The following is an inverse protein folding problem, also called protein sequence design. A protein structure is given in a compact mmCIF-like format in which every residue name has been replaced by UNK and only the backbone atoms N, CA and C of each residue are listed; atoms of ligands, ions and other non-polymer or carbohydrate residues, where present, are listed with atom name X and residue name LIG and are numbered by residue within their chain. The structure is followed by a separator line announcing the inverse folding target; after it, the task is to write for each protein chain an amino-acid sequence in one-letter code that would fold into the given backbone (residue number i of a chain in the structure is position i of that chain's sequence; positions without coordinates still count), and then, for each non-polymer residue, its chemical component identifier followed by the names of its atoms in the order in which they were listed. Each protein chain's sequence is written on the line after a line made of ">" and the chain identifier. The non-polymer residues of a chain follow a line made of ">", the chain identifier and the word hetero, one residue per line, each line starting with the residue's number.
data_IF_577174268968
#
_entry.id   IF_577174268968
#
_cell.length_a   1.000
_cell.length_b   1.000
_cell.length_c   1.000
_cell.angle_alpha   90.00
_cell.angle_beta   90.00
_cell.angle_gamma   90.00
#
_symmetry.space_group_name_H-M   'P 1'
#
loop_
_entity.id
_entity.type
_entity.pdbx_description
1 polymer ?
#
# COMPACT_ATOMS: atom_id res chain seq x y z
N UNK A 1 -31.99 -3.97 -10.26
CA UNK A 1 -31.01 -3.55 -10.91
C UNK A 1 -29.99 -2.94 -9.76
N UNK A 2 -28.42 -3.60 -9.45
CA UNK A 2 -28.06 -3.29 -8.56
C UNK A 2 -26.95 -2.15 -9.00
N UNK A 3 -26.18 -1.05 -8.54
CA UNK A 3 -25.13 -0.13 -8.55
C UNK A 3 -24.23 -0.49 -6.93
N UNK A 4 -22.79 -1.08 -7.87
CA UNK A 4 -21.97 -1.13 -7.21
C UNK A 4 -20.77 -0.35 -7.39
N UNK A 5 -20.47 0.36 -6.34
CA UNK A 5 -19.25 1.38 -6.77
C UNK A 5 -17.73 0.50 -6.17
N UNK A 6 -17.19 0.36 -6.60
CA UNK A 6 -15.99 -0.57 -6.62
C UNK A 6 -14.72 0.52 -5.88
N UNK A 7 -14.21 0.26 -4.71
CA UNK A 7 -13.49 1.48 -4.41
C UNK A 7 -11.91 0.73 -3.92
N UNK A 8 -10.49 1.38 -4.43
CA UNK A 8 -9.62 0.78 -3.77
C UNK A 8 -9.53 1.66 -2.96
N UNK A 9 -8.55 0.84 -1.66
CA UNK A 9 -8.23 1.78 -0.63
C UNK A 9 -7.54 3.01 -0.78
N UNK A 10 -7.49 4.14 0.16
CA UNK A 10 -6.39 5.22 0.32
C UNK A 10 -4.90 4.50 0.19
N UNK A 11 -3.97 5.92 0.74
CA UNK A 11 -2.48 5.52 0.43
C UNK A 11 -1.92 4.70 1.54
N UNK A 12 -1.58 3.37 1.75
CA UNK A 12 -1.17 2.46 2.74
C UNK A 12 0.05 2.34 3.10
N UNK A 13 1.03 2.18 3.84
CA UNK A 13 2.34 1.75 4.15
C UNK A 13 2.98 0.89 3.03
N UNK A 14 2.26 0.00 2.32
CA UNK A 14 2.82 -0.91 1.42
C UNK A 14 3.17 0.07 0.33
N UNK A 15 2.46 1.10 0.19
CA UNK A 15 2.23 2.28 -1.12
C UNK A 15 3.63 2.98 -0.58
N UNK A 16 3.45 3.62 0.50
CA UNK A 16 4.33 4.65 0.95
C UNK A 16 6.07 4.32 1.10
N UNK A 17 6.23 3.21 1.66
CA UNK A 17 7.16 2.26 2.00
C UNK A 17 7.98 0.94 1.01
N UNK A 18 6.85 0.97 -0.35
CA UNK A 18 7.08 -0.22 -1.42
C UNK A 18 7.56 -1.21 -1.04
N UNK A 19 6.54 -1.85 -0.29
CA UNK A 19 6.25 -3.27 0.11
C UNK A 19 5.29 -4.11 -0.25
N UNK A 20 5.76 -4.97 -0.76
CA UNK A 20 4.65 -6.19 -0.60
C UNK A 20 3.77 -6.54 0.47
N UNK A 21 2.66 -6.23 0.62
CA UNK A 21 1.73 -6.34 1.65
C UNK A 21 0.73 -7.29 1.58
N UNK A 22 0.22 -7.51 0.44
CA UNK A 22 -0.68 -8.65 -0.12
C UNK A 22 -1.90 -8.57 1.22
N UNK A 23 -1.54 -9.69 1.68
CA UNK A 23 -2.83 -10.11 2.82
C UNK A 23 -2.50 -9.35 4.32
N UNK A 24 -1.32 -8.58 4.25
CA UNK A 24 -1.22 -7.86 5.79
C UNK A 24 -1.78 -6.83 5.48
N UNK A 25 -2.61 -6.38 6.79
CA UNK A 25 -3.12 -5.14 7.32
C UNK A 25 -2.80 -4.41 6.45
N UNK A 26 -1.56 -3.59 6.84
CA UNK A 26 -0.96 -2.21 6.25
C UNK A 26 -2.17 -1.53 7.05
N UNK A 27 -1.56 -0.26 7.52
CA UNK A 27 -2.07 0.88 7.47
C UNK A 27 -2.17 1.89 7.28
N UNK A 28 -3.15 2.88 6.62
CA UNK A 28 -3.48 4.01 6.05
C UNK A 28 -2.33 5.13 6.82
N UNK A 29 -1.42 5.80 5.32
CA UNK A 29 -0.34 6.85 5.70
C UNK A 29 -1.20 7.92 6.67
N UNK A 30 0.08 8.49 7.26
CA UNK A 30 -0.67 9.51 8.31
C UNK A 30 -0.69 10.94 7.62
N UNK A 31 0.19 10.73 5.96
CA UNK A 31 0.13 12.48 5.68
C UNK A 31 -0.69 12.41 4.04
N UNK A 32 -0.89 11.50 3.37
CA UNK A 32 -1.85 11.32 2.10
C UNK A 32 -3.01 10.95 2.58
N UNK A 33 -2.76 9.80 3.06
CA UNK A 33 -4.37 8.53 3.12
C UNK A 33 -5.50 9.23 3.63
N UNK A 34 -5.31 10.20 4.87
CA UNK A 34 -6.18 10.67 5.48
C UNK A 34 -7.59 11.93 4.26
N UNK A 35 -6.42 12.44 3.86
CA UNK A 35 -6.67 13.45 2.39
C UNK A 35 -7.40 12.83 1.53
N UNK A 36 -7.12 11.80 0.96
CA UNK A 36 -7.79 11.35 -0.04
C UNK A 36 -8.93 10.63 0.32
N UNK A 37 -9.25 10.03 1.75
CA UNK A 37 -9.93 9.50 2.48
C UNK A 37 -11.38 10.71 2.46
N UNK A 38 -10.57 11.80 2.93
CA UNK A 38 -11.82 13.15 3.14
C UNK A 38 -11.97 13.42 1.60
N UNK A 39 -11.43 13.39 0.62
CA UNK A 39 -11.76 13.73 -1.15
C UNK A 39 -12.82 13.25 -1.58
N UNK A 40 -12.65 11.34 -0.47
CA UNK A 40 -13.60 10.27 -1.32
C UNK A 40 -14.85 10.90 -0.61
N UNK A 41 -14.86 11.16 0.59
CA UNK A 41 -16.46 11.57 1.17
C UNK A 41 -16.85 12.90 0.69
N UNK A 42 -16.26 13.33 0.43
CA UNK A 42 -17.37 14.91 -1.12
C UNK A 42 -17.77 14.43 -2.06
N UNK A 43 -16.86 13.43 -2.56
CA UNK A 43 -17.43 12.97 -3.96
C UNK A 43 -18.38 12.30 -3.57
N UNK A 44 -18.83 11.22 -2.60
CA UNK A 44 -19.66 10.43 -2.41
C UNK A 44 -21.22 11.37 -1.00
N UNK A 45 -20.98 12.86 -1.36
CA UNK A 45 -21.72 13.30 -0.45
C UNK A 45 -23.25 13.35 -0.68
N UNK A 46 -23.29 13.79 -2.08
CA UNK A 46 -24.56 13.84 -3.38
C UNK A 46 -25.27 12.32 -3.62
N UNK A 47 -24.18 11.22 -3.18
CA UNK A 47 -24.41 10.02 -3.86
C UNK A 47 -24.86 8.94 -2.94
N UNK A 48 -26.59 8.43 -3.46
CA UNK A 48 -27.19 7.73 -2.42
C UNK A 48 -26.31 6.19 -2.13
N UNK A 49 -26.09 5.73 -1.01
CA UNK A 49 -25.60 4.77 -0.62
C UNK A 49 -26.34 3.86 0.20
N UNK A 50 -26.89 2.54 0.01
CA UNK A 50 -27.60 1.64 0.27
C UNK A 50 -27.05 0.72 1.92
N UNK A 51 -25.83 0.42 1.17
CA UNK A 51 -24.68 -0.59 2.26
C UNK A 51 -23.13 -0.67 1.40
N UNK A 52 -22.97 -0.77 2.82
CA UNK A 52 -21.18 -0.71 2.86
C UNK A 52 -20.58 -1.62 3.24
N UNK A 53 -19.49 -2.46 1.84
CA UNK A 53 -18.73 -3.48 2.02
C UNK A 53 -17.22 -3.30 1.97
N UNK A 54 -16.34 -3.62 2.40
CA UNK A 54 -15.24 -3.75 2.83
C UNK A 54 -14.53 -5.14 2.52
N UNK A 55 -13.17 -5.40 1.92
CA UNK A 55 -12.06 -6.65 2.40
C UNK A 55 -12.00 -6.31 4.14
N UNK A 56 -11.70 -7.32 4.92
CA UNK A 56 -11.39 -7.07 6.42
C UNK A 56 -10.12 -6.69 6.43
N UNK A 57 -9.01 -6.27 5.48
CA UNK A 57 -7.60 -5.90 6.08
C UNK A 57 -7.97 -4.73 6.08
N UNK A 58 -7.59 -3.25 7.65
CA UNK A 58 -7.59 -2.39 8.04
C UNK A 58 -7.19 -1.08 7.06
N UNK A 59 -6.23 -1.55 5.92
CA UNK A 59 -6.74 -0.17 4.64
C UNK A 59 -8.11 0.02 4.31
N UNK A 60 -8.61 -1.40 3.72
CA UNK A 60 -9.89 -0.67 3.26
C UNK A 60 -10.75 -0.32 4.45
N UNK A 61 -10.83 -0.99 5.24
CA UNK A 61 -11.73 -0.77 6.68
C UNK A 61 -11.88 1.07 6.56
N UNK A 62 -10.57 1.39 7.45
CA UNK A 62 -9.93 2.64 7.37
C UNK A 62 -10.46 3.49 6.21
N UNK A 63 -10.21 3.02 4.96
CA UNK A 63 -10.62 4.03 3.93
C UNK A 63 -12.57 3.88 3.54
N UNK A 64 -13.26 2.67 4.04
CA UNK A 64 -14.75 2.81 3.80
C UNK A 64 -15.19 3.66 4.90
N UNK A 65 -14.58 4.53 5.89
CA UNK A 65 -15.04 5.52 6.41
C UNK A 65 -15.40 6.75 5.68
N UNK A 66 -14.79 7.38 4.63
CA UNK A 66 -15.54 7.82 4.07
C UNK A 66 -16.94 7.66 3.24
N UNK A 67 -17.43 6.89 3.53
CA UNK A 67 -18.87 6.74 3.35
C UNK A 67 -19.72 6.45 4.15
N UNK A 68 -19.41 4.90 5.17
CA UNK A 68 -20.61 5.10 6.31
C UNK A 68 -20.13 5.26 7.71
N UNK A 69 -19.21 6.10 7.66
CA UNK A 69 -19.35 7.23 8.79
C UNK A 69 -20.56 8.38 8.46
N UNK A 70 -20.28 9.31 7.69
CA UNK A 70 -21.30 10.18 7.17
C UNK A 70 -23.00 9.79 6.89
N UNK A 71 -22.64 8.38 6.20
CA UNK A 71 -24.20 7.72 6.24
C UNK A 71 -25.14 6.86 7.06
N UNK A 72 -24.36 7.09 8.32
CA UNK A 72 -24.85 5.98 9.68
C UNK A 72 -24.82 4.77 9.16
N UNK A 73 -24.44 4.05 8.19
CA UNK A 73 -24.48 2.82 7.49
C UNK A 73 -23.65 1.77 8.34
N UNK A 74 -23.87 0.49 8.61
CA UNK A 74 -23.00 -0.40 9.01
C UNK A 74 -22.22 -0.88 7.97
N UNK A 75 -20.52 -1.43 8.39
CA UNK A 75 -19.39 -1.70 7.64
C UNK A 75 -19.61 -3.00 7.42
N UNK A 76 -19.90 -3.79 6.36
CA UNK A 76 -19.43 -5.32 6.08
C UNK A 76 -18.31 -5.91 5.41
N UNK A 77 -17.45 -6.92 6.64
CA UNK A 77 -16.59 -7.27 6.14
C UNK A 77 -16.45 -8.67 5.77
N UNK A 78 -15.47 -8.65 4.48
CA UNK A 78 -15.26 -10.31 3.53
C UNK A 78 -13.96 -10.37 4.13
N UNK A 79 -13.21 -11.43 4.26
CA UNK A 79 -11.63 -12.20 3.07
C UNK A 79 -11.79 -12.12 1.76
N UNK A 80 -12.83 -12.56 1.20
CA UNK A 80 -13.48 -12.81 -0.43
C UNK A 80 -12.88 -11.31 -0.74
N UNK A 81 -13.17 -10.01 -0.55
CA UNK A 81 -12.55 -9.18 -0.74
C UNK A 81 -11.21 -8.54 -1.06
N UNK A 82 -10.36 -9.55 -0.22
CA UNK A 82 -8.82 -9.13 0.14
C UNK A 82 -8.13 -9.15 -1.42
N UNK A 83 -7.09 -8.16 -1.09
CA UNK A 83 -6.16 -8.12 -2.32
C UNK A 83 -5.00 -10.11 -2.44
N UNK A 84 -4.73 -9.85 -3.57
CA UNK A 84 -4.36 -11.12 -4.28
C UNK A 84 -3.08 -11.08 -3.01
N UNK A 85 -2.94 -12.35 -2.29
CA UNK A 85 -1.88 -12.97 -1.32
C UNK A 85 -0.87 -13.39 -1.90
N UNK A 86 0.16 -12.55 -2.19
CA UNK A 86 1.90 -12.35 -2.74
C UNK A 86 2.04 -13.76 -1.76
N UNK A 87 2.14 -14.41 -1.19
CA UNK A 87 2.60 -15.40 -0.15
C UNK A 87 4.42 -15.24 -0.08
N UNK A 88 5.61 -15.57 -0.75
CA UNK A 88 6.66 -15.28 -0.39
C UNK A 88 7.03 -13.72 -0.71
N UNK A 89 6.29 -13.18 -0.87
CA UNK A 89 6.87 -11.58 -1.33
C UNK A 89 6.17 -10.78 -0.40
N UNK A 90 5.27 -10.98 0.61
CA UNK A 90 4.74 -10.15 1.92
C UNK A 90 6.00 -10.10 2.21
N UNK A 91 5.93 -8.92 2.81
CA UNK A 91 7.11 -8.22 3.63
C UNK A 91 8.38 -7.94 2.96
N UNK A 92 8.70 -8.19 2.01
CA UNK A 92 9.71 -7.88 1.13
C UNK A 92 9.29 -6.40 0.31
N UNK A 93 10.36 -5.64 0.42
CA UNK A 93 10.12 -4.59 -0.72
C UNK A 93 10.25 -5.07 -2.37
N UNK A 94 9.71 -4.00 -2.88
CA UNK A 94 9.45 -4.27 -4.69
C UNK A 94 10.78 -4.42 -5.56
N UNK A 95 12.09 -3.60 -4.65
CA UNK A 95 13.43 -3.96 -5.22
C UNK A 95 13.67 -5.57 -4.39
N UNK A 96 13.73 -5.89 -4.05
CA UNK A 96 13.82 -7.36 -3.14
C UNK A 96 12.99 -8.52 -4.27
N UNK A 97 11.78 -8.07 -4.35
CA UNK A 97 10.82 -8.95 -4.81
C UNK A 97 11.49 -8.88 -6.69
N UNK A 98 11.77 -8.16 -7.21
CA UNK A 98 12.19 -7.66 -8.57
C UNK A 98 14.18 -8.06 -8.47
N UNK A 99 14.58 -8.26 -7.64
CA UNK A 99 15.83 -9.33 -7.27
C UNK A 99 15.65 -10.66 -7.26
N UNK A 100 15.20 -10.96 -6.22
CA UNK A 100 15.10 -12.40 -5.54
C UNK A 100 14.17 -13.08 -6.93
N UNK A 101 12.86 -12.66 -7.23
CA UNK A 101 11.98 -13.44 -8.23
C UNK A 101 11.93 -12.68 -9.47
N UNK A 102 13.29 -12.35 -10.59
CA UNK A 102 13.12 -11.82 -11.83
C UNK A 102 11.59 -12.02 -12.47
N UNK A 103 12.08 -13.47 -12.62
CA UNK A 103 10.60 -14.01 -13.62
C UNK A 103 9.17 -13.89 -13.04
N UNK A 104 8.90 -14.21 -11.79
CA UNK A 104 7.92 -13.69 -11.49
C UNK A 104 7.69 -12.26 -11.30
N UNK A 105 8.70 -11.33 -10.82
CA UNK A 105 8.29 -9.86 -11.00
C UNK A 105 7.86 -9.73 -12.20
N UNK A 106 8.64 -10.28 -13.07
CA UNK A 106 7.63 -10.00 -14.80
C UNK A 106 6.76 -10.76 -15.11
N UNK A 107 6.45 -11.93 -14.79
CA UNK A 107 5.03 -12.01 -14.97
C UNK A 107 3.80 -11.36 -13.95
N UNK A 108 3.95 -11.05 -13.08
CA UNK A 108 3.08 -9.86 -11.85
C UNK A 108 2.91 -9.07 -13.23
N UNK A 109 3.70 -8.00 -13.29
CA UNK A 109 3.56 -6.66 -13.95
C UNK A 109 3.28 -6.79 -15.44
N UNK A 110 3.41 -8.35 -16.42
CA UNK A 110 3.39 -8.44 -18.03
C UNK A 110 1.69 -9.40 -18.41
N UNK A 111 2.56 -10.51 -17.59
CA UNK A 111 1.96 -12.00 -17.19
C UNK A 111 1.36 -12.12 -16.77
N UNK A 112 0.21 -11.49 -16.28
CA UNK A 112 -0.74 -11.98 -14.90
C UNK A 112 -0.62 -13.73 -14.79
N UNK A 113 -1.38 -13.81 -16.25
CA UNK A 113 -2.04 -15.44 -16.80
C UNK A 113 -0.61 -16.53 -16.27
N UNK A 114 0.25 -16.18 -16.69
CA UNK A 114 1.20 -16.78 -15.27
C UNK A 114 1.83 -17.27 -14.38
N UNK A 115 1.61 -15.81 -13.76
CA UNK A 115 2.34 -15.35 -12.35
C UNK A 115 1.51 -16.53 -10.98
N UNK A 116 2.66 -16.99 -10.39
CA UNK A 116 2.12 -18.33 -9.67
C UNK A 116 3.12 -17.77 -8.55
N UNK A 117 3.15 -16.79 -7.53
CA UNK A 117 3.64 -16.73 -6.34
C UNK A 117 4.20 -17.54 -5.73
N UNK A 118 4.77 -18.24 -4.38
CA UNK A 118 5.03 -19.25 -3.91
C UNK A 118 4.28 -19.19 -2.30
N UNK A 119 3.22 -19.96 -2.51
CA UNK A 119 3.34 -20.06 -0.90
C UNK A 119 1.36 -18.81 -1.27
N UNK A 120 1.26 -18.26 -2.37
CA UNK A 120 0.26 -17.40 -2.41
C UNK A 120 -1.09 -17.42 -3.75
N UNK A 121 -1.92 -16.71 -4.31
CA UNK A 121 -2.74 -17.07 -4.96
C UNK A 121 -2.44 -16.65 -6.29
N UNK A 122 -2.50 -17.08 -7.68
CA UNK A 122 -2.54 -16.47 -8.95
C UNK A 122 -4.16 -15.70 -9.22
N UNK A 123 -4.17 -15.38 -10.60
CA UNK A 123 -5.00 -14.39 -10.68
C UNK A 123 -6.40 -15.32 -11.46
N UNK A 124 -6.22 -16.44 -11.16
CA UNK A 124 -7.83 -17.76 -11.29
C UNK A 124 -8.01 -17.77 -9.83
N UNK A 125 -7.30 -18.21 -8.69
CA UNK A 125 -7.60 -18.24 -7.61
C UNK A 125 -8.38 -17.06 -6.83
N UNK A 126 -7.77 -15.86 -7.32
CA UNK A 126 -8.55 -14.38 -6.80
C UNK A 126 -10.04 -14.71 -7.42
N UNK A 127 -10.14 -14.43 -8.84
CA UNK A 127 -11.37 -14.27 -9.23
C UNK A 127 -12.32 -15.82 -8.81
N UNK A 128 -12.00 -16.61 -8.60
CA UNK A 128 -12.93 -17.95 -7.78
C UNK A 128 -13.29 -17.79 -6.36
N UNK A 129 -12.66 -16.55 -5.51
CA UNK A 129 -13.17 -16.24 -4.71
C UNK A 129 -13.90 -15.01 -4.49
N UNK A 130 -13.74 -13.94 -5.75
CA UNK A 130 -14.13 -12.52 -5.49
C UNK A 130 -15.33 -12.53 -5.84
N UNK A 131 -15.22 -12.91 -7.42
CA UNK A 131 -16.55 -12.97 -8.30
C UNK A 131 -18.08 -13.50 -7.54
N UNK A 132 -17.86 -14.81 -7.20
CA UNK A 132 -18.74 -15.57 -6.55
C UNK A 132 -19.22 -14.43 -5.18
N UNK A 133 -18.67 -14.40 -4.33
CA UNK A 133 -18.98 -13.01 -3.33
C UNK A 133 -19.56 -12.12 -3.80
N UNK A 134 -19.29 -11.03 -5.02
CA UNK A 134 -19.46 -9.98 -5.47
C UNK A 134 -20.86 -10.19 -6.00
N UNK A 135 -21.30 -11.49 -6.65
CA UNK A 135 -22.36 -11.68 -6.94
C UNK A 135 -23.40 -11.88 -6.18
N UNK A 136 -22.97 -12.91 -4.94
CA UNK A 136 -23.75 -13.14 -4.13
C UNK A 136 -24.40 -11.35 -3.13
N UNK A 137 -23.30 -10.14 -2.91
CA UNK A 137 -23.86 -9.16 -2.58
C UNK A 137 -24.66 -8.20 -3.16
N UNK A 138 -24.39 -8.56 -5.01
CA UNK A 138 -25.03 -8.06 -6.07
C UNK A 138 -26.92 -7.71 -6.00
N UNK A 139 -27.04 -9.56 -5.88
CA UNK A 139 -28.24 -9.95 -5.91
C UNK A 139 -29.05 -9.90 -4.28
N UNK A 140 -28.04 -9.44 -3.36
CA UNK A 140 -28.73 -9.40 -1.86
C UNK A 140 -29.41 -7.71 -1.71
N UNK A 141 -28.81 -7.13 -2.73
CA UNK A 141 -29.27 -5.50 -3.33
C UNK A 141 -29.65 -5.32 -4.80
N UNK A 142 -30.71 -6.16 -5.16
CA UNK A 142 -32.05 -5.34 -6.04
C UNK A 142 -32.43 -4.39 -5.93
N UNK A 143 -32.16 -3.17 -6.98
CA UNK A 143 -32.41 -1.53 -6.74
C UNK A 143 -31.67 -1.01 -5.75
N UNK A 144 -30.78 -1.53 -5.07
CA UNK A 144 -30.03 -0.42 -4.06
C UNK A 144 -28.72 -0.07 -5.02
N UNK A 145 -28.14 0.59 -3.90
CA UNK A 145 -26.33 0.91 -4.53
C UNK A 145 -25.19 0.37 -3.56
N UNK A 146 -24.75 -0.09 -3.45
CA UNK A 146 -23.63 -0.63 -2.57
C UNK A 146 -22.34 0.25 -2.73
N UNK A 147 -21.47 0.55 -2.18
CA UNK A 147 -20.18 0.79 -2.50
C UNK A 147 -19.30 -0.36 -1.58
N UNK A 148 -18.11 -0.83 -2.04
CA UNK A 148 -16.71 -2.37 -1.86
C UNK A 148 -15.82 -1.69 -1.77
N UNK A 149 -14.91 -1.69 -0.79
CA UNK A 149 -13.86 -1.16 -0.86
C UNK A 149 -12.88 -2.56 -0.56
N UNK A 150 -11.69 -2.41 -1.51
CA UNK A 150 -11.03 -3.43 -2.01
C UNK A 150 -9.56 -2.59 -2.54
N UNK A 151 -8.74 -3.83 -3.37
CA UNK A 151 -7.61 -3.41 -3.61
C UNK A 151 -7.02 -3.54 -5.21
N UNK A 152 -5.50 -3.22 -4.88
CA UNK A 152 -5.10 -2.57 -6.54
C UNK A 152 -5.08 -3.84 -7.15
N UNK A 153 -4.54 -5.22 -7.36
CA UNK A 153 -4.20 -5.95 -7.99
C UNK A 153 -5.28 -6.55 -7.88
N UNK A 154 -6.49 -7.12 -7.17
CA UNK A 154 -7.18 -7.77 -7.00
C UNK A 154 -8.86 -6.92 -8.12
N UNK A 155 -8.39 -5.47 -7.90
CA UNK A 155 -9.87 -5.00 -8.63
C UNK A 155 -9.05 -4.77 -10.49
N UNK A 156 -7.70 -4.65 -10.16
CA UNK A 156 -7.10 -4.61 -11.93
C UNK A 156 -7.71 -5.84 -12.55
N UNK A 157 -7.51 -7.60 -11.83
CA UNK A 157 -7.72 -8.63 -11.90
C UNK A 157 -9.56 -8.67 -12.48
N UNK A 158 -10.39 -8.27 -11.35
CA UNK A 158 -11.86 -7.99 -11.05
C UNK A 158 -12.58 -7.81 -12.64
N UNK A 159 -11.91 -6.43 -12.64
CA UNK A 159 -12.64 -5.24 -13.98
C UNK A 159 -11.95 -5.56 -14.97
N UNK A 160 -10.86 -5.75 -15.06
CA UNK A 160 -10.24 -6.33 -16.86
C UNK A 160 -11.10 -7.38 -17.19
N UNK A 161 -11.65 -9.02 -16.16
CA UNK A 161 -12.28 -9.89 -16.05
C UNK A 161 -13.84 -10.19 -16.71
N UNK A 162 -14.06 -8.55 -16.21
CA UNK A 162 -15.51 -8.42 -15.96
C UNK A 162 -15.90 -7.63 -17.77
N UNK A 163 -14.60 -6.71 -18.11
CA UNK A 163 -14.92 -5.86 -19.41
C UNK A 163 -14.55 -6.75 -20.21
N UNK A 164 -14.02 -8.49 -20.07
CA UNK A 164 -14.33 -9.41 -20.99
C UNK A 164 -12.46 -9.66 -21.32
N UNK A 165 -11.86 -9.02 -21.24
CA UNK A 165 -9.90 -8.72 -21.25
C UNK A 165 -9.58 -10.76 -20.92
N UNK A 166 -9.10 -10.76 -21.28
CA UNK A 166 -8.49 -12.32 -21.03
C UNK A 166 -7.53 -12.05 -19.83
N UNK A 167 -6.55 -13.24 -18.64
CA UNK A 167 -5.56 -12.48 -18.07
C UNK A 167 -4.25 -11.96 -18.63
N UNK A 168 -3.73 -12.59 -19.65
CA UNK A 168 -2.83 -11.89 -20.45
C UNK A 168 -2.84 -10.22 -20.64
N UNK A 169 -4.00 -9.93 -20.92
CA UNK A 169 -4.43 -8.80 -21.33
C UNK A 169 -4.63 -7.60 -20.51
N UNK A 170 -5.16 -8.69 -19.07
CA UNK A 170 -5.17 -7.90 -18.26
C UNK A 170 -3.83 -7.32 -17.82
N UNK A 171 -3.03 -8.16 -17.32
CA UNK A 171 -1.67 -8.39 -17.14
C UNK A 171 -0.74 -6.51 -17.66
N UNK A 172 -1.61 -5.53 -18.99
CA UNK A 172 -1.05 -5.17 -19.30
C UNK A 172 -2.22 -3.63 -19.00
N UNK A 173 -3.17 -3.57 -18.48
CA UNK A 173 -4.36 -3.31 -18.28
C UNK A 173 -3.98 -1.95 -17.36
N UNK A 174 -4.53 -0.85 -17.51
CA UNK A 174 -4.26 0.04 -16.17
C UNK A 174 -4.75 -0.56 -14.95
N UNK A 175 -3.55 0.36 -13.57
CA UNK A 175 -4.47 0.55 -12.46
C UNK A 175 -4.98 1.22 -11.97
N UNK A 176 -5.93 1.30 -11.74
CA UNK A 176 -6.81 2.60 -10.30
C UNK A 176 -5.74 3.55 -8.90
N UNK A 177 -5.69 4.42 -9.69
CA UNK A 177 -4.99 5.51 -7.95
C UNK A 177 -5.23 4.74 -7.19
N UNK A 178 -4.77 5.50 -5.73
CA UNK A 178 -5.75 5.30 -4.34
C UNK A 178 -6.90 5.71 -4.27
N UNK A 179 -7.89 5.45 -3.67
CA UNK A 179 -9.25 5.88 -3.54
C UNK A 179 -9.65 5.94 -5.21
N UNK A 180 -9.09 5.17 -6.20
CA UNK A 180 -10.11 5.11 -7.57
C UNK A 180 -11.49 4.69 -7.51
N UNK A 181 -12.65 5.23 -8.00
CA UNK A 181 -13.55 4.30 -8.07
C UNK A 181 -14.06 3.97 -9.34
N UNK A 182 -14.55 2.48 -9.68
CA UNK A 182 -15.33 2.05 -10.97
C UNK A 182 -16.83 2.04 -10.43
N UNK A 183 -17.53 2.32 -11.58
CA UNK A 183 -18.88 1.87 -10.90
C UNK A 183 -19.32 0.54 -12.00
N UNK A 184 -19.67 -0.48 -11.24
CA UNK A 184 -20.62 -1.65 -11.67
C UNK A 184 -22.25 -1.77 -11.99
N UNK A 185 -22.36 -2.01 -12.69
CA UNK A 185 -24.02 -2.52 -12.76
C UNK A 185 -24.32 -4.30 -12.66
N UNK A 186 -25.07 -4.63 -11.94
CA UNK A 186 -25.74 -5.77 -12.07
C UNK A 186 -27.34 -6.11 -12.39
N UNK A 187 -27.53 -6.77 -13.51
CA UNK A 187 -28.45 -6.94 -13.84
C UNK A 187 -28.68 -8.31 -14.60
N UNK A 188 -30.10 -9.18 -14.64
CA UNK A 188 -30.01 -10.79 -15.06
C UNK A 188 -28.88 -11.45 -14.93
N UNK A 189 -28.36 -11.45 -13.88
CA UNK A 189 -26.81 -12.36 -13.86
C UNK A 189 -25.63 -11.83 -14.41
N UNK A 190 -25.57 -10.79 -14.85
CA UNK A 190 -24.50 -9.90 -15.79
C UNK A 190 -24.26 -8.86 -15.13
N UNK A 191 -22.82 -8.68 -14.87
CA UNK A 191 -22.29 -7.53 -14.34
C UNK A 191 -22.27 -6.15 -15.84
N UNK A 192 -21.92 -5.23 -15.78
CA UNK A 192 -21.85 -4.31 -16.58
C UNK A 192 -20.75 -3.45 -16.03
N UNK A 193 -19.66 -3.09 -16.36
CA UNK A 193 -18.77 -1.86 -16.26
C UNK A 193 -19.06 -0.75 -16.82
N UNK A 194 -19.03 0.41 -15.74
CA UNK A 194 -20.36 1.50 -16.79
C UNK A 194 -18.93 2.64 -16.85
N UNK A 195 -18.12 2.96 -15.48
CA UNK A 195 -16.91 3.41 -15.91
C UNK A 195 -15.47 2.90 -15.01
N UNK A 196 -14.28 2.86 -15.25
CA UNK A 196 -13.16 2.03 -14.29
C UNK A 196 -12.68 3.23 -13.82
N UNK A 197 -11.97 3.53 -12.80
CA UNK A 197 -10.50 3.81 -12.15
C UNK A 197 -10.35 5.16 -12.28
N UNK A 198 -11.59 6.05 -12.21
CA UNK A 198 -11.87 7.00 -11.60
C UNK A 198 -11.46 8.11 -10.38
N UNK A 199 -10.57 9.00 -10.83
CA UNK A 199 -9.85 9.38 -10.10
C UNK A 199 -9.99 10.86 -9.49
N UNK A 200 -11.28 11.47 -10.41
CA UNK A 200 -11.14 12.70 -10.45
C UNK A 200 -11.50 13.62 -9.14
N UNK A 201 -11.79 13.46 -7.98
CA UNK A 201 -12.05 13.35 -6.59
C UNK A 201 -10.39 14.02 -6.34
N UNK A 202 -9.56 13.26 -6.74
CA UNK A 202 -8.18 13.94 -6.30
C UNK A 202 -7.42 14.82 -7.52
N UNK A 203 -8.12 15.13 -8.36
CA UNK A 203 -7.33 16.43 -9.69
C UNK A 203 -7.39 17.56 -8.87
N UNK A 204 -6.67 18.36 -9.20
CA UNK A 204 -6.13 19.63 -8.91
C UNK A 204 -5.58 20.03 -7.64
N UNK A 205 -5.26 18.71 -6.62
CA UNK A 205 -4.27 18.68 -5.98
C UNK A 205 -2.90 17.35 -6.16
N UNK A 206 -1.44 18.33 -6.19
CA UNK A 206 -0.59 17.71 -6.72
C UNK A 206 -0.40 16.47 -6.15
N UNK A 207 -0.92 17.15 -4.44
CA UNK A 207 -0.42 16.28 -3.25
C UNK A 207 -1.41 14.96 -3.13
N UNK A 208 -2.54 14.97 -3.80
CA UNK A 208 -3.89 13.89 -3.41
C UNK A 208 -3.28 12.37 -4.67
N UNK A 209 -3.05 12.73 -5.62
CA UNK A 209 -2.87 11.61 -6.72
C UNK A 209 -1.42 11.34 -6.70
N UNK A 210 -1.25 9.82 -5.96
CA UNK A 210 0.24 9.19 -5.98
C UNK A 210 0.23 8.67 -7.91
N UNK A 211 -0.49 8.44 -8.46
CA UNK A 211 -0.69 7.82 -9.60
C UNK A 211 0.49 8.59 -10.92
N UNK A 212 0.13 10.09 -11.17
CA UNK A 212 0.76 11.40 -11.88
C UNK A 212 2.43 11.40 -11.30
N UNK A 213 2.59 10.60 -9.91
CA UNK A 213 4.12 10.26 -9.73
C UNK A 213 4.45 9.59 -9.05
N UNK A 214 4.06 8.26 -9.51
CA UNK A 214 4.61 7.06 -9.15
C UNK A 214 4.89 6.67 -10.63
N UNK A 215 5.98 6.67 -11.31
CA UNK A 215 6.26 6.06 -12.24
C UNK A 215 6.89 4.84 -12.47
N UNK A 216 7.44 4.55 -11.36
CA UNK A 216 8.45 3.31 -11.04
C UNK A 216 7.56 1.94 -11.60
N UNK A 217 6.45 1.81 -11.45
CA UNK A 217 6.07 0.61 -12.21
C UNK A 217 5.56 0.82 -13.93
N UNK A 218 5.67 1.93 -13.76
CA UNK A 218 5.63 2.36 -15.54
C UNK A 218 7.17 2.03 -16.72
N UNK A 219 8.17 2.04 -15.63
CA UNK A 219 9.55 2.43 -16.41
C UNK A 219 10.04 1.02 -15.91
N UNK A 220 10.57 0.12 -16.82
CA UNK A 220 11.41 -1.37 -16.58
C UNK A 220 12.92 -0.97 -16.16
N UNK A 221 13.46 0.42 -16.10
CA UNK A 221 14.37 1.01 -15.74
C UNK A 221 14.59 1.70 -14.38
N UNK A 222 13.28 1.56 -13.92
CA UNK A 222 13.08 1.66 -12.17
C UNK A 222 14.09 1.61 -11.44
N UNK A 223 15.10 2.37 -11.12
CA UNK A 223 16.15 2.45 -10.31
C UNK A 223 16.34 2.08 -9.00
N UNK A 224 15.17 1.47 -8.81
CA UNK A 224 15.35 0.56 -7.44
C UNK A 224 15.17 -0.56 -7.73
N UNK A 225 14.99 -1.29 -8.75
CA UNK A 225 15.82 -2.98 -9.27
C UNK A 225 16.71 -2.90 -8.53
N UNK A 226 16.44 -4.30 -8.48
CA UNK A 226 18.18 -5.18 -7.64
C UNK A 226 18.86 -4.39 -6.52
N UNK A 227 18.51 -3.20 -5.51
CA UNK A 227 18.52 -3.20 -4.63
C UNK A 227 18.68 -4.33 -3.61
N UNK A 228 19.73 -3.83 -2.92
CA UNK A 228 20.06 -5.13 -1.62
C UNK A 228 20.24 -4.76 -0.58
N UNK A 229 20.02 -4.95 0.64
CA UNK A 229 19.46 -5.05 1.63
C UNK A 229 20.56 -6.17 2.78
N UNK A 230 22.21 -6.09 3.42
CA UNK A 230 22.60 -7.11 3.36
C UNK A 230 23.38 -6.17 5.13
N UNK A 231 24.08 -7.19 5.59
CA UNK A 231 24.89 -6.62 7.25
C UNK A 231 25.94 -6.11 6.59
N UNK A 232 25.88 -4.68 7.27
CA UNK A 232 27.22 -3.89 7.32
C UNK A 232 28.49 -4.85 7.48
N UNK A 233 29.50 -4.60 6.42
CA UNK A 233 31.07 -4.56 6.54
C UNK A 233 31.16 -4.06 7.31
N UNK A 234 32.68 -4.60 8.44
CA UNK A 234 33.37 -3.75 9.24
C UNK A 234 33.93 -3.02 8.30
N UNK A 235 35.05 -3.07 7.64
CA UNK A 235 35.53 -2.18 6.71
C UNK A 235 34.57 -0.85 6.45
N UNK A 236 33.08 -0.94 5.93
CA UNK A 236 32.46 0.16 5.80
C UNK A 236 32.28 0.95 7.49
N UNK A 237 32.05 0.42 8.32
CA UNK A 237 31.81 0.81 9.93
C UNK A 237 32.07 1.94 9.81
N UNK A 238 33.43 2.01 9.78
CA UNK A 238 34.27 2.70 10.39
C UNK A 238 34.53 4.18 9.42
N UNK A 239 34.76 3.69 7.97
CA UNK A 239 34.78 4.70 6.79
C UNK A 239 33.05 5.71 7.06
N UNK A 240 32.08 5.07 6.87
CA UNK A 240 31.04 5.60 7.15
C UNK A 240 30.58 6.17 8.70
N UNK A 241 31.11 6.07 9.07
CA UNK A 241 30.99 6.22 10.84
C UNK A 241 29.85 5.60 11.60
N UNK A 242 29.51 4.89 11.80
CA UNK A 242 28.29 4.24 12.27
C UNK A 242 28.49 4.42 13.80
N UNK A 243 27.85 5.02 14.55
CA UNK A 243 27.87 5.44 15.62
C UNK A 243 28.40 4.27 16.94
N UNK A 244 27.35 3.34 16.42
CA UNK A 244 27.42 1.83 17.68
C UNK A 244 27.90 0.51 17.36
N UNK A 245 28.65 0.12 18.59
CA UNK A 245 28.41 -1.53 17.78
C UNK A 245 27.42 -2.21 17.87
N UNK A 246 27.51 -3.24 17.16
CA UNK A 246 25.76 -3.87 16.97
C UNK A 246 25.54 -4.08 15.43
N UNK A 247 24.25 -4.60 15.10
CA UNK A 247 23.96 -4.76 13.85
C UNK A 247 24.15 -3.75 12.99
N UNK A 248 23.98 -3.08 11.70
CA UNK A 248 23.69 -2.34 10.76
C UNK A 248 23.29 -2.62 9.60
N UNK A 249 22.48 -2.34 8.97
CA UNK A 249 21.86 -2.53 7.14
C UNK A 249 22.93 -2.13 6.43
N UNK A 250 23.24 -2.27 5.54
CA UNK A 250 23.79 -1.74 4.39
C UNK A 250 22.94 -2.07 2.92
N UNK A 251 22.44 -0.72 2.64
CA UNK A 251 21.77 -0.74 0.90
C UNK A 251 22.70 -0.66 -0.16
N UNK A 252 22.37 -1.75 -0.75
CA UNK A 252 23.74 -1.77 -2.11
C UNK A 252 22.45 -2.01 -3.43
N UNK A 253 23.22 -1.39 -4.48
CA UNK A 253 23.06 -1.63 -5.80
C UNK A 253 24.01 -1.82 -6.34
N UNK A 254 23.81 -3.37 -6.73
CA UNK A 254 25.21 -3.71 -7.05
C UNK A 254 26.61 -3.84 -6.51
N UNK A 255 27.49 -3.53 -6.44
CA UNK A 255 28.66 -3.33 -5.96
C UNK A 255 28.85 -1.75 -5.18
N UNK A 256 27.62 -0.99 -4.87
CA UNK A 256 28.03 0.64 -4.40
C UNK A 256 27.00 0.67 -3.72
N UNK A 257 27.91 0.92 -2.53
CA UNK A 257 26.77 1.14 -1.35
C UNK A 257 25.87 2.32 -1.75
N UNK A 258 24.93 2.45 -1.78
CA UNK A 258 23.83 3.58 -1.55
C UNK A 258 23.35 4.28 -0.52
N UNK A 259 22.90 3.27 0.74
CA UNK A 259 22.85 3.57 1.82
C UNK A 259 22.89 3.03 3.15
N UNK A 260 22.75 3.56 4.47
CA UNK A 260 22.66 2.27 5.73
C UNK A 260 22.44 2.83 6.76
N UNK A 261 21.83 2.31 7.72
CA UNK A 261 21.20 2.27 8.90
C UNK A 261 21.47 1.04 10.19
N UNK A 262 21.08 1.89 11.09
CA UNK A 262 21.09 0.94 12.45
C UNK A 262 20.42 1.04 13.00
N UNK A 263 19.80 0.20 14.03
CA UNK A 263 19.08 0.79 15.15
C UNK A 263 19.06 -0.41 16.19
N UNK A 264 18.15 0.02 17.45
CA UNK A 264 17.86 -1.07 18.33
C UNK A 264 16.69 -1.37 19.09
N UNK A 265 16.78 -1.94 20.05
CA UNK A 265 15.94 -2.14 20.95
C UNK A 265 15.83 -1.41 22.28
N UNK A 266 15.05 -0.11 22.63
CA UNK A 266 15.30 0.30 23.77
C UNK A 266 13.66 0.69 24.57
N UNK A 267 13.75 0.10 25.77
CA UNK A 267 12.08 0.10 25.89
C UNK A 267 10.82 -0.32 25.67
N UNK A 268 10.25 0.52 25.02
CA UNK A 268 8.68 0.21 24.47
C UNK A 268 8.68 0.79 23.01
N UNK A 269 10.30 0.50 22.42
CA UNK A 269 10.30 1.17 21.57
C UNK A 269 11.41 0.64 20.64
N UNK A 270 11.52 0.72 18.66
CA UNK A 270 12.56 0.16 18.36
C UNK A 270 13.24 1.98 17.94
N UNK A 271 14.66 2.05 18.30
CA UNK A 271 14.84 3.32 18.45
C UNK A 271 16.00 3.45 16.36
N UNK A 272 16.23 4.15 15.54
CA UNK A 272 17.29 4.50 14.43
C UNK A 272 18.16 5.00 15.06
N UNK A 273 19.05 4.80 15.41
CA UNK A 273 19.94 5.39 15.75
C UNK A 273 21.44 6.00 15.25
N UNK A 274 21.04 5.33 13.48
CA UNK A 274 22.18 6.38 12.64
C UNK A 274 21.05 5.83 10.93
N UNK A 275 21.17 6.94 10.42
CA UNK A 275 20.51 6.19 9.46
C UNK A 275 21.47 7.33 8.17
N UNK A 276 22.09 6.67 6.87
CA UNK A 276 23.00 7.56 6.13
C UNK A 276 22.10 7.05 4.68
N UNK A 277 22.50 8.34 3.63
CA UNK A 277 22.16 8.00 2.01
C UNK A 277 23.48 8.55 1.39
N UNK A 278 23.61 8.07 0.60
CA UNK A 278 24.89 8.42 -0.22
C UNK A 278 24.04 9.90 -0.75
N UNK A 279 24.95 11.06 -0.90
CA UNK A 279 24.64 11.98 -1.53
C UNK A 279 24.05 11.91 -2.87
N UNK A 280 24.78 11.15 -4.01
CA UNK A 280 24.44 10.89 -5.38
C UNK A 280 22.85 10.27 -5.20
N UNK A 281 22.65 9.54 -4.39
CA UNK A 281 21.28 9.13 -4.31
C UNK A 281 20.19 9.45 -3.47
N UNK A 282 19.80 10.78 -2.97
CA UNK A 282 19.53 11.61 -2.21
C UNK A 282 18.37 12.12 -2.92
N UNK A 283 16.80 12.21 -2.73
CA UNK A 283 15.85 12.75 -3.32
C UNK A 283 15.62 11.60 -4.54
N UNK A 284 16.18 10.37 -4.31
CA UNK A 284 15.94 9.54 -5.47
C UNK A 284 14.84 8.15 -4.77
N UNK A 285 13.87 8.35 -3.58
CA UNK A 285 13.81 6.99 -2.53
C UNK A 285 14.00 6.39 -1.70
N UNK A 286 15.40 6.18 -1.77
CA UNK A 286 16.15 4.77 -1.87
C UNK A 286 15.97 4.66 -0.12
N UNK A 287 15.77 5.90 0.39
CA UNK A 287 15.68 5.79 1.93
C UNK A 287 14.36 5.23 2.43
N UNK A 288 13.49 5.51 1.80
CA UNK A 288 12.19 4.97 2.33
C UNK A 288 11.97 3.59 2.71
N UNK A 289 12.19 2.59 1.58
CA UNK A 289 11.82 1.16 1.86
C UNK A 289 12.50 0.95 3.20
N UNK A 290 13.34 0.85 3.60
CA UNK A 290 14.18 0.95 4.96
C UNK A 290 13.51 0.74 5.74
N UNK A 291 13.02 1.99 5.93
CA UNK A 291 12.23 2.52 7.11
C UNK A 291 10.68 2.01 7.27
N UNK A 292 10.31 1.52 6.39
CA UNK A 292 9.24 0.86 6.12
C UNK A 292 9.45 -0.51 7.05
N UNK A 293 11.03 -1.65 6.31
CA UNK A 293 11.53 -2.09 6.75
C UNK A 293 11.88 -2.70 8.34
N UNK A 294 12.14 -1.18 8.84
CA UNK A 294 12.00 -1.71 10.28
C UNK A 294 10.63 -1.18 10.70
N UNK A 295 9.76 -0.09 10.23
CA UNK A 295 8.65 -0.30 11.01
C UNK A 295 8.25 -1.70 10.46
N UNK A 296 7.85 -2.72 10.16
CA UNK A 296 7.79 -4.18 10.13
C UNK A 296 8.61 -4.75 11.31
N UNK A 297 9.65 -4.80 11.19
CA UNK A 297 10.29 -5.61 12.25
C UNK A 297 9.74 -5.24 13.80
N UNK A 298 9.88 -3.90 14.08
CA UNK A 298 9.54 -3.90 15.08
C UNK A 298 8.40 -4.02 15.81
N UNK A 299 7.49 -3.98 14.62
CA UNK A 299 5.70 -4.17 14.79
C UNK A 299 5.83 -5.78 15.09
N UNK A 300 6.51 -6.56 14.48
CA UNK A 300 6.14 -8.28 14.61
C UNK A 300 7.21 -8.49 15.97
N UNK A 301 7.84 -7.72 16.91
CA UNK A 301 8.84 -7.84 18.01
C UNK A 301 7.74 -7.39 18.91
N UNK A 302 6.30 -6.79 18.56
CA UNK A 302 5.29 -6.37 19.61
C UNK A 302 5.60 -4.96 20.22
N UNK A 303 6.68 -4.33 19.82
CA UNK A 303 6.94 -2.59 20.28
C UNK A 303 5.90 -1.57 19.28
N UNK A 304 5.27 -0.98 20.35
CA UNK A 304 4.48 -0.12 19.91
C UNK A 304 4.68 1.14 19.58
N UNK A 305 6.06 1.37 19.13
CA UNK A 305 6.79 2.96 18.46
C UNK A 305 7.93 2.70 18.21
N UNK A 306 8.47 3.37 16.99
CA UNK A 306 9.33 3.66 16.53
C UNK A 306 10.47 4.94 16.74
N UNK A 307 11.25 5.45 17.57
CA UNK A 307 11.77 7.01 17.65
C UNK A 307 13.36 6.89 16.97
N UNK A 308 13.47 7.79 16.63
CA UNK A 308 14.54 8.32 16.18
C UNK A 308 14.97 9.78 17.14
N UNK A 309 16.53 10.49 16.89
CA UNK A 309 17.05 11.77 17.37
C UNK A 309 16.94 12.62 15.85
N UNK A 310 16.55 13.44 15.83
CA UNK A 310 16.56 14.28 14.25
C UNK A 310 17.00 15.74 14.84
N UNK A 311 18.48 15.92 14.94
CA UNK A 311 18.84 17.39 14.87
C UNK A 311 18.91 18.19 13.63
N UNK A 312 19.19 17.17 12.35
CA UNK A 312 19.25 18.41 10.86
C UNK A 312 18.03 18.58 11.04
N UNK A 313 17.60 20.17 10.88
CA UNK A 313 16.27 19.96 10.47
C UNK A 313 15.97 19.74 8.70
N UNK A 314 16.66 19.68 7.57
CA UNK A 314 16.52 19.18 7.05
C UNK A 314 16.03 17.82 6.17
N UNK A 315 16.02 16.79 7.47
CA UNK A 315 15.89 15.60 7.59
C UNK A 315 14.83 15.57 8.24
N UNK A 316 14.02 16.20 8.99
CA UNK A 316 12.77 16.26 9.94
C UNK A 316 11.30 16.39 8.76
N UNK A 317 11.55 17.05 7.61
CA UNK A 317 10.64 16.75 6.99
C UNK A 317 10.37 15.59 6.45
N UNK A 318 11.75 14.63 5.94
CA UNK A 318 11.34 13.45 5.72
C UNK A 318 10.71 12.63 6.32
N UNK A 319 11.43 12.63 7.71
CA UNK A 319 10.70 11.64 8.96
C UNK A 319 8.97 11.90 8.99
N UNK A 320 8.93 13.58 9.32
CA UNK A 320 7.39 13.41 9.05
C UNK A 320 6.58 13.09 8.59
N UNK A 321 6.85 13.19 6.87
CA UNK A 321 6.07 12.41 5.51
C UNK A 321 6.22 10.84 5.82
N UNK A 322 7.13 9.83 6.79
CA UNK A 322 6.38 8.64 6.89
C UNK A 322 6.00 8.78 8.00
N UNK A 323 5.16 9.75 9.12
CA UNK A 323 4.37 9.53 9.60
C UNK A 323 4.85 10.04 11.27
N UNK A 324 6.25 10.46 11.23
CA UNK A 324 7.08 10.72 12.69
C UNK A 324 6.34 12.05 13.17
N UNK A 325 6.38 11.90 14.36
CA UNK A 325 5.70 13.32 15.01
C UNK A 325 6.85 14.07 15.96
N UNK A 326 6.91 15.38 16.16
CA UNK A 326 7.74 15.62 17.49
C UNK A 326 7.14 15.13 18.76
N UNK A 327 8.01 14.27 20.00
CA UNK A 327 7.86 14.22 21.17
C UNK A 327 8.89 14.83 21.92
N UNK A 328 8.84 15.00 23.34
CA UNK A 328 9.93 15.29 23.93
C UNK A 328 11.40 15.30 23.94
N UNK A 329 11.99 16.22 24.32
CA UNK A 329 13.33 15.83 24.30
C UNK A 329 14.16 15.85 22.55
N UNK A 330 13.61 16.64 21.66
CA UNK A 330 14.24 16.17 20.34
C UNK A 330 14.06 14.95 19.77
N UNK A 331 13.32 14.05 20.42
CA UNK A 331 12.87 12.60 19.35
C UNK A 331 11.87 12.71 18.95
N UNK A 332 11.78 12.40 17.82
CA UNK A 332 10.57 11.90 16.67
C UNK A 332 9.73 10.47 17.15
N UNK A 333 8.79 10.44 17.38
CA UNK A 333 8.36 9.22 17.25
C UNK A 333 7.10 9.02 16.49
N UNK A 334 6.94 7.87 15.92
CA UNK A 334 5.92 6.66 15.07
C UNK A 334 5.51 6.14 15.64
N UNK A 335 3.96 6.07 16.18
CA UNK A 335 2.78 5.09 16.66
C UNK A 335 3.00 3.97 15.36
N UNK A 336 3.70 2.30 15.94
CA UNK A 336 3.32 1.92 14.73
C UNK A 336 2.34 0.64 14.99
N UNK A 337 1.80 0.80 16.01
CA UNK A 337 0.94 -0.37 16.56
C UNK A 337 -0.24 -0.87 15.27
N UNK A 338 -0.86 -1.83 14.74
CA UNK A 338 -1.75 -1.88 13.89
C UNK A 338 -3.16 -1.80 14.52
N UNK A 339 -3.86 -1.04 14.13
CA UNK A 339 -5.30 -0.33 14.66
C UNK A 339 -6.07 0.54 13.08
N UNK A 340 -7.28 0.04 12.98
CA UNK A 340 -7.98 1.06 12.33
C UNK A 340 -8.23 2.65 12.96
N UNK A 341 -7.52 3.54 12.04
CA UNK A 341 -7.45 4.64 13.31
C UNK A 341 -9.27 5.22 12.77
N UNK A 342 -8.95 6.36 13.61
CA UNK A 342 -10.79 7.60 12.80
C UNK A 342 -10.54 8.29 12.33
N UNK A 343 -10.37 8.00 11.05
CA UNK A 343 -10.35 9.57 9.53
C UNK A 343 -11.65 10.62 9.95
N UNK A 344 -12.34 9.97 9.79
CA UNK A 344 -14.22 10.52 9.42
C UNK A 344 -14.65 10.81 10.59
N UNK A 345 -14.98 12.01 11.54
CA UNK A 345 -15.84 12.40 12.46
C UNK A 345 -17.24 12.85 12.05
N UNK A 346 -18.29 12.59 12.63
CA UNK A 346 -19.32 13.14 12.47
C UNK A 346 -18.98 14.44 13.72
#
# INVERSE_FOLDING_TARGET
>A
MTKIYLVRHAEAEGNLYRIAHGHYNGLITDWRGPKQIRALAQRFEGIRVDAVYSSDLYRTQTTAQAIYVPKHLPLHTSPAFREVHMGAWEGHTWQEVSRLWPEEFYHFNRRIDLWQPEGGENARQVLERYLPALEEVARAHDGETIALFSHGAALRIVLGTLQGLTLREVGTSPHGDNTAVSLLEYENGRFRVVFRDDNSHLTGSDELSIFAKQTWWKNEDAVEQGTEFAPMPDALRAQLGVPRPGEATLIRLGSEPVGALQSHTEGDAGWVDWYWLAPAWRGRRFGIPPMGQLVQRYRELGLPFLRLRCADPYLRPFFARLGFYDAADGVMEKDIRERIPQIITV
#
